data_IF_485702637962
#
_entry.id   IF_485702637962
#
_cell.length_a   1.000
_cell.length_b   1.000
_cell.length_c   1.000
_cell.angle_alpha   90.00
_cell.angle_beta   90.00
_cell.angle_gamma   90.00
#
_symmetry.space_group_name_H-M   'P 1'
#
loop_
_entity.id
_entity.type
_entity.pdbx_description
1 polymer ?
#
# COMPACT_ATOMS: atom_id res chain seq x y z
N UNK A 1 5.12 2.71 -13.74
CA UNK A 1 4.34 2.29 -12.66
C UNK A 1 5.17 1.71 -11.60
N UNK A 2 4.78 2.51 -10.50
CA UNK A 2 5.78 2.31 -9.21
C UNK A 2 5.96 0.89 -8.35
N UNK A 3 6.87 0.13 -7.38
CA UNK A 3 6.76 -0.77 -6.99
C UNK A 3 8.13 -0.61 -5.90
N UNK A 4 7.70 -0.98 -4.50
CA UNK A 4 7.97 -1.04 -3.44
C UNK A 4 10.50 -1.22 -3.84
N UNK A 5 11.06 -1.04 -2.82
CA UNK A 5 12.36 -1.09 -2.92
C UNK A 5 12.54 -2.63 -2.89
N UNK A 6 13.75 -2.48 -3.64
CA UNK A 6 14.14 -4.22 -3.87
C UNK A 6 15.08 -4.95 -2.87
N UNK A 7 15.56 -3.81 -1.91
CA UNK A 7 16.31 -3.87 -0.83
C UNK A 7 17.36 -4.78 -1.44
N UNK A 8 18.06 -4.99 -0.50
CA UNK A 8 19.35 -5.74 -0.80
C UNK A 8 19.57 -6.99 -2.03
N UNK A 9 19.72 -6.99 -3.20
CA UNK A 9 20.23 -7.82 -4.28
C UNK A 9 20.29 -8.99 -4.24
N UNK A 10 21.44 -9.11 -3.03
CA UNK A 10 22.09 -10.30 -3.09
C UNK A 10 20.89 -11.46 -2.55
N UNK A 11 20.41 -11.20 -1.54
CA UNK A 11 19.24 -11.89 -1.07
C UNK A 11 18.02 -12.46 -2.06
N UNK A 12 18.40 -12.02 -3.30
CA UNK A 12 17.23 -12.04 -4.63
C UNK A 12 18.00 -13.53 -5.28
N UNK A 13 17.27 -14.60 -5.47
CA UNK A 13 17.46 -15.59 -6.40
C UNK A 13 17.50 -15.85 -8.03
N UNK A 14 16.99 -14.38 -8.41
CA UNK A 14 17.39 -13.64 -9.41
C UNK A 14 16.96 -12.27 -9.45
N UNK A 15 17.67 -11.35 -10.48
CA UNK A 15 17.69 -10.17 -10.55
C UNK A 15 16.56 -9.27 -10.22
N UNK A 16 16.09 -8.30 -9.45
CA UNK A 16 14.86 -8.08 -9.12
C UNK A 16 14.26 -6.97 -10.30
N UNK A 17 14.91 -6.33 -11.04
CA UNK A 17 14.35 -5.90 -12.23
C UNK A 17 14.69 -6.00 -13.77
N UNK A 18 15.01 -7.65 -13.81
CA UNK A 18 15.26 -8.38 -14.76
C UNK A 18 14.34 -9.42 -14.84
N UNK A 19 13.08 -9.28 -15.84
CA UNK A 19 12.14 -10.70 -15.71
C UNK A 19 12.69 -11.69 -16.20
N UNK A 20 12.42 -12.77 -15.18
CA UNK A 20 13.26 -14.58 -15.23
C UNK A 20 11.84 -15.07 -15.34
N UNK A 21 12.29 -15.75 -16.39
CA UNK A 21 11.04 -17.09 -15.91
C UNK A 21 11.62 -18.70 -16.06
N UNK A 22 10.70 -18.99 -15.08
CA UNK A 22 11.34 -20.44 -14.60
C UNK A 22 10.27 -21.24 -13.85
N UNK A 23 10.41 -22.43 -14.48
CA UNK A 23 9.33 -23.24 -13.96
C UNK A 23 7.93 -22.82 -13.69
N UNK A 24 7.16 -22.44 -14.66
CA UNK A 24 5.92 -21.78 -15.19
C UNK A 24 5.71 -20.56 -14.04
N UNK A 25 7.27 -19.56 -13.80
CA UNK A 25 6.94 -18.36 -12.88
C UNK A 25 7.28 -17.32 -13.57
N UNK A 26 7.11 -16.09 -13.69
CA UNK A 26 7.69 -15.13 -13.72
C UNK A 26 8.33 -14.49 -12.17
N UNK A 27 9.68 -13.99 -12.36
CA UNK A 27 10.49 -13.35 -11.24
C UNK A 27 10.47 -12.17 -11.45
N UNK A 28 10.32 -11.12 -10.68
CA UNK A 28 10.88 -9.94 -10.74
C UNK A 28 9.89 -8.78 -9.72
N UNK A 29 10.66 -7.86 -9.90
CA UNK A 29 9.84 -6.53 -8.41
C UNK A 29 8.81 -6.46 -9.30
N UNK A 30 7.80 -6.81 -8.80
CA UNK A 30 6.65 -6.10 -9.12
C UNK A 30 5.31 -7.08 -10.33
N UNK A 31 5.80 -7.91 -10.47
CA UNK A 31 5.19 -8.79 -11.42
C UNK A 31 3.64 -9.62 -10.53
N UNK A 32 4.02 -9.84 -9.08
CA UNK A 32 2.58 -9.49 -8.57
C UNK A 32 1.66 -8.17 -8.17
N UNK A 33 2.46 -7.53 -7.59
CA UNK A 33 2.48 -6.15 -6.91
C UNK A 33 2.96 -5.26 -7.85
N UNK A 34 2.00 -4.13 -8.86
CA UNK A 34 0.65 -5.08 -9.26
C UNK A 34 1.07 -4.78 -10.71
N UNK A 35 2.15 -5.48 -11.60
CA UNK A 35 2.66 -5.11 -12.94
C UNK A 35 1.98 -6.16 -13.82
N UNK A 36 1.52 -7.42 -12.94
CA UNK A 36 0.66 -8.39 -13.53
C UNK A 36 -0.55 -8.32 -14.01
N UNK A 37 -1.10 -7.91 -12.76
CA UNK A 37 -2.43 -7.34 -13.28
C UNK A 37 -2.96 -6.17 -13.89
N UNK A 38 -2.21 -5.35 -14.27
CA UNK A 38 -2.15 -4.02 -15.08
C UNK A 38 -1.80 -4.35 -16.26
N UNK A 39 -1.21 -5.47 -16.92
CA UNK A 39 -0.92 -5.83 -18.32
C UNK A 39 -1.80 -6.63 -18.32
N UNK A 40 -2.79 -7.44 -17.63
CA UNK A 40 -3.81 -8.67 -17.91
C UNK A 40 -5.12 -7.23 -18.17
N UNK A 41 -5.20 -6.14 -17.52
CA UNK A 41 -6.23 -5.26 -17.87
C UNK A 41 -5.85 -4.37 -19.41
N UNK A 42 -4.66 -3.82 -19.43
CA UNK A 42 -3.82 -3.70 -20.77
C UNK A 42 -4.19 -4.21 -21.78
N UNK A 43 -4.32 -6.18 -21.78
CA UNK A 43 -3.92 -7.37 -23.06
C UNK A 43 -5.92 -6.62 -22.83
N UNK A 44 -6.35 -7.32 -22.13
CA UNK A 44 -7.75 -7.14 -22.02
C UNK A 44 -8.77 -6.15 -23.18
N UNK A 45 -8.45 -4.90 -22.55
CA UNK A 45 -8.51 -3.50 -23.35
C UNK A 45 -8.43 -3.90 -24.97
N UNK A 46 -7.15 -4.08 -25.08
CA UNK A 46 -6.79 -4.49 -26.87
C UNK A 46 -7.58 -5.38 -27.26
N UNK A 47 -7.61 -6.65 -26.50
CA UNK A 47 -8.82 -7.77 -27.45
C UNK A 47 -10.21 -6.93 -27.17
N UNK A 48 -10.56 -6.44 -26.26
CA UNK A 48 -12.45 -5.55 -26.33
C UNK A 48 -12.56 -4.92 -27.64
N UNK A 49 -11.17 -4.50 -28.01
CA UNK A 49 -11.28 -3.03 -29.19
C UNK A 49 -10.89 -3.99 -30.03
N UNK A 50 -10.01 -4.58 -30.41
CA UNK A 50 -9.67 -5.67 -32.39
C UNK A 50 -11.03 -6.53 -32.17
N UNK A 51 -11.69 -7.04 -31.27
CA UNK A 51 -13.03 -8.03 -31.46
C UNK A 51 -14.17 -7.01 -31.39
N UNK A 52 -14.09 -5.48 -31.04
CA UNK A 52 -15.50 -4.74 -31.39
C UNK A 52 -16.21 -4.97 -30.07
N UNK A 53 -15.99 -5.49 -29.14
CA UNK A 53 -16.68 -6.11 -28.12
C UNK A 53 -17.83 -4.85 -26.53
N UNK A 54 -17.34 -4.13 -27.27
CA UNK A 54 -17.90 -3.04 -26.14
C UNK A 54 -18.68 -2.42 -27.18
N UNK A 55 -19.86 -2.65 -27.24
CA UNK A 55 -21.10 -1.95 -27.85
C UNK A 55 -21.40 -0.73 -27.57
N UNK A 56 -21.36 -0.68 -26.32
CA UNK A 56 -21.94 0.29 -25.16
C UNK A 56 -21.38 0.93 -23.99
N UNK A 57 -21.38 2.20 -23.36
CA UNK A 57 -20.64 2.33 -22.22
C UNK A 57 -18.98 2.94 -22.61
N UNK A 58 -17.76 3.04 -22.00
CA UNK A 58 -16.87 3.66 -21.79
C UNK A 58 -15.78 3.05 -20.67
N UNK A 59 -14.66 2.43 -21.33
CA UNK A 59 -13.09 1.90 -20.28
C UNK A 59 -12.38 2.84 -20.66
N UNK A 60 -12.51 3.17 -19.10
CA UNK A 60 -10.88 4.31 -18.89
C UNK A 60 -10.00 3.13 -18.37
N UNK A 61 -8.62 3.27 -18.66
CA UNK A 61 -7.55 2.64 -18.24
C UNK A 61 -7.24 3.96 -17.38
N UNK A 62 -7.24 4.04 -15.83
CA UNK A 62 -6.13 4.81 -15.37
C UNK A 62 -5.03 3.94 -14.28
N UNK A 63 -4.01 4.48 -15.05
CA UNK A 63 -2.51 4.15 -14.16
C UNK A 63 -1.85 5.22 -13.65
N UNK A 64 -1.57 4.76 -12.34
CA UNK A 64 -0.87 6.02 -11.76
C UNK A 64 0.40 5.52 -11.01
N UNK A 65 1.19 6.59 -10.81
CA UNK A 65 2.20 6.09 -9.79
C UNK A 65 2.77 6.55 -8.61
N UNK A 66 3.17 6.04 -6.87
CA UNK A 66 2.80 6.67 -6.08
C UNK A 66 2.16 6.04 -4.80
N UNK A 67 1.20 4.89 -5.87
CA UNK A 67 0.77 4.17 -4.91
C UNK A 67 0.99 3.59 -3.44
N UNK A 68 2.47 3.20 -3.89
CA UNK A 68 3.48 2.09 -2.86
C UNK A 68 3.89 3.22 -1.73
N UNK A 69 3.07 4.62 -1.60
CA UNK A 69 3.90 5.27 -0.51
C UNK A 69 2.35 6.41 -0.43
N UNK A 70 2.03 7.26 -0.68
CA UNK A 70 1.22 8.52 -0.34
C UNK A 70 0.19 8.28 -1.50
N UNK A 71 -0.13 7.43 -2.04
CA UNK A 71 -1.24 7.49 -3.24
C UNK A 71 -1.51 8.61 -4.17
N UNK A 72 -0.09 9.42 -4.13
CA UNK A 72 -0.92 10.69 -5.12
C UNK A 72 -1.62 10.81 -6.21
N UNK A 73 -0.87 9.94 -7.45
CA UNK A 73 -1.72 10.21 -8.68
C UNK A 73 -2.95 9.18 -8.65
N UNK A 74 -3.53 8.37 -7.73
CA UNK A 74 -4.99 8.42 -7.39
C UNK A 74 -5.56 9.11 -6.98
N UNK A 75 -5.24 9.46 -5.91
CA UNK A 75 -5.81 11.12 -5.59
C UNK A 75 -5.28 12.66 -6.67
N UNK A 76 -4.61 12.45 -7.26
CA UNK A 76 -4.53 13.54 -8.31
C UNK A 76 -5.64 13.39 -9.46
N UNK A 77 -5.43 12.47 -9.87
CA UNK A 77 -6.79 12.06 -10.73
C UNK A 77 -8.55 11.95 -10.40
N UNK A 78 -8.60 11.86 -9.14
CA UNK A 78 -9.83 12.03 -8.32
C UNK A 78 -10.21 13.71 -8.52
N UNK A 79 -9.04 14.16 -8.21
CA UNK A 79 -9.12 15.71 -7.69
C UNK A 79 -9.26 16.70 -9.04
N UNK A 80 -8.66 15.95 -10.00
CA UNK A 80 -9.23 16.33 -11.36
C UNK A 80 -10.34 16.04 -11.98
N UNK A 81 -11.46 15.32 -11.60
CA UNK A 81 -12.82 14.46 -11.79
C UNK A 81 -12.51 13.54 -12.88
N UNK A 82 -11.33 12.53 -12.95
CA UNK A 82 -11.32 11.82 -13.96
C UNK A 82 -12.39 10.29 -13.62
N UNK A 83 -12.80 10.63 -12.46
CA UNK A 83 -13.87 9.75 -11.33
C UNK A 83 -14.92 9.97 -11.13
N UNK A 84 -15.51 11.55 -11.75
CA UNK A 84 -17.04 12.22 -11.66
C UNK A 84 -18.11 10.97 -12.44
N UNK A 85 -17.48 10.38 -13.24
CA UNK A 85 -18.63 9.74 -14.51
C UNK A 85 -18.54 8.03 -14.34
N UNK A 86 -17.57 7.66 -13.22
CA UNK A 86 -17.20 6.51 -12.84
C UNK A 86 -18.57 5.96 -12.62
N UNK A 87 -19.09 5.03 -13.25
CA UNK A 87 -19.93 4.02 -12.29
C UNK A 87 -19.60 3.01 -11.82
N UNK A 88 -18.42 2.07 -12.05
CA UNK A 88 -17.59 1.39 -11.55
C UNK A 88 -16.57 1.30 -11.96
N UNK A 89 -15.32 0.74 -10.87
CA UNK A 89 -14.19 0.56 -10.88
C UNK A 89 -13.92 -0.71 -10.05
N UNK A 90 -12.75 -1.25 -11.57
CA UNK A 90 -11.47 -2.74 -11.07
C UNK A 90 -10.43 -2.14 -10.50
N UNK A 91 -10.01 -2.85 -9.49
CA UNK A 91 -8.68 -2.97 -9.35
C UNK A 91 -7.94 -4.08 -9.12
N UNK A 92 -6.85 -3.92 -9.97
CA UNK A 92 -6.36 -5.62 -10.43
C UNK A 92 -4.89 -5.85 -9.64
N UNK A 93 -5.08 -5.19 -8.17
CA UNK A 93 -4.21 -5.43 -7.08
C UNK A 93 -4.40 -6.99 -6.81
N UNK A 94 -3.20 -7.81 -6.29
CA UNK A 94 -3.38 -8.99 -6.00
C UNK A 94 -4.11 -9.63 -4.61
N UNK A 95 -5.42 -9.83 -4.75
CA UNK A 95 -6.10 -10.67 -4.06
C UNK A 95 -6.33 -11.91 -3.76
N UNK A 96 -5.18 -12.57 -4.36
CA UNK A 96 -5.09 -13.93 -4.23
C UNK A 96 -6.81 -14.47 -4.84
N UNK A 97 -7.31 -15.56 -4.11
CA UNK A 97 -8.34 -16.32 -5.05
C UNK A 97 -9.84 -15.84 -4.67
N UNK A 98 -9.90 -14.27 -4.04
CA UNK A 98 -10.89 -13.50 -3.51
C UNK A 98 -11.06 -11.93 -4.52
N UNK A 99 -12.09 -11.66 -4.20
CA UNK A 99 -12.76 -10.48 -4.67
C UNK A 99 -13.03 -9.80 -3.53
N UNK A 100 -12.44 -8.73 -3.46
CA UNK A 100 -12.40 -7.56 -1.96
C UNK A 100 -13.16 -5.94 -3.08
N UNK A 101 -14.23 -5.78 -2.28
CA UNK A 101 -15.13 -4.67 -2.47
C UNK A 101 -15.01 -3.69 -1.66
N UNK A 102 -14.15 -3.68 -0.62
CA UNK A 102 -13.91 -2.49 0.48
C UNK A 102 -12.63 -2.90 1.31
N UNK A 103 -11.89 -1.75 1.62
CA UNK A 103 -10.83 -2.07 2.59
C UNK A 103 -11.01 -1.02 3.68
N UNK A 104 -10.26 -1.72 4.90
CA UNK A 104 -10.16 -0.37 6.36
C UNK A 104 -9.60 0.82 5.54
N UNK A 105 -9.85 1.93 6.33
CA UNK A 105 -8.97 2.98 6.16
C UNK A 105 -7.92 2.41 7.40
N UNK A 106 -6.92 3.67 6.57
CA UNK A 106 -5.38 3.20 7.45
C UNK A 106 -5.54 4.64 8.01
N UNK A 107 -4.41 4.57 8.97
CA UNK A 107 -3.99 5.80 9.64
C UNK A 107 -2.98 5.50 10.36
N UNK A 108 -1.58 6.90 9.89
CA UNK A 108 -0.44 6.19 10.68
C UNK A 108 -0.14 8.24 11.57
N UNK A 109 0.22 7.60 12.53
CA UNK A 109 0.41 8.20 13.86
C UNK A 109 1.81 8.41 14.19
N UNK A 110 2.14 9.98 14.03
CA UNK A 110 3.35 10.46 14.93
C UNK A 110 3.93 10.77 16.01
N UNK A 111 4.21 9.94 16.62
CA UNK A 111 4.40 10.88 18.33
C UNK A 111 5.68 11.68 18.47
N UNK A 112 5.95 12.40 19.63
CA UNK A 112 7.21 13.31 19.16
C UNK A 112 7.30 13.56 21.28
N UNK A 113 8.30 13.20 21.38
CA UNK A 113 8.15 13.84 23.43
C UNK A 113 9.21 14.46 23.29
N UNK A 114 9.39 15.31 24.14
CA UNK A 114 10.35 16.72 24.23
C UNK A 114 11.00 16.09 25.51
N UNK A 115 12.04 15.89 25.97
CA UNK A 115 12.86 16.04 26.95
C UNK A 115 14.05 17.43 27.62
N UNK A 116 14.55 17.25 28.98
CA UNK A 116 15.42 18.51 28.81
C UNK A 116 17.12 17.49 28.78
N UNK A 117 17.81 17.85 28.05
CA UNK A 117 18.71 17.95 27.85
C UNK A 117 19.95 17.46 28.71
N UNK A 118 20.68 16.58 29.41
CA UNK A 118 21.94 17.59 30.69
C UNK A 118 23.03 15.62 30.29
N UNK A 119 24.04 16.82 30.91
CA UNK A 119 24.90 15.52 31.18
C UNK A 119 24.37 14.09 31.97
N UNK A 120 25.46 12.95 31.13
CA UNK A 120 24.83 11.44 31.39
C UNK A 120 24.87 11.29 32.91
N UNK A 121 25.94 11.97 33.44
CA UNK A 121 26.42 11.54 35.19
C UNK A 121 25.34 12.46 36.01
N UNK A 122 24.55 13.36 35.60
CA UNK A 122 23.40 13.89 36.53
C UNK A 122 22.29 13.34 35.86
N UNK A 123 21.52 12.62 35.28
CA UNK A 123 20.01 12.57 34.56
C UNK A 123 19.22 12.93 35.88
N UNK A 124 19.07 13.30 36.89
CA UNK A 124 18.34 13.59 38.04
C UNK A 124 17.70 15.16 37.68
N UNK A 125 18.39 15.70 36.67
CA UNK A 125 17.85 17.39 36.56
C UNK A 125 18.12 17.25 35.21
N UNK A 126 17.57 16.33 34.17
CA UNK A 126 16.90 16.25 32.85
C UNK A 126 15.93 15.40 32.67
N UNK A 127 15.15 15.54 31.78
CA UNK A 127 14.06 14.84 31.47
C UNK A 127 14.18 14.25 30.30
N UNK A 128 14.20 12.72 30.60
CA UNK A 128 14.59 11.39 29.23
C UNK A 128 13.72 11.45 28.75
N UNK A 129 12.99 11.66 27.09
CA UNK A 129 12.29 12.05 26.46
C UNK A 129 11.74 10.56 25.78
N UNK A 130 12.72 9.66 26.32
CA UNK A 130 12.26 8.24 25.82
C UNK A 130 11.68 7.29 26.43
N UNK A 131 11.85 7.98 28.21
CA UNK A 131 11.00 7.49 28.94
C UNK A 131 9.40 7.11 28.99
N UNK A 132 9.33 8.72 28.53
CA UNK A 132 8.23 9.55 27.93
C UNK A 132 7.42 8.19 27.32
N UNK A 133 8.01 8.39 26.18
CA UNK A 133 7.36 7.39 24.72
C UNK A 133 7.44 6.05 25.09
N UNK A 134 8.26 5.66 25.92
CA UNK A 134 8.12 4.34 26.59
C UNK A 134 6.93 4.25 27.26
N UNK A 135 6.13 5.22 28.16
CA UNK A 135 4.92 5.17 28.86
C UNK A 135 4.10 5.17 28.07
N UNK A 136 3.82 6.43 26.90
CA UNK A 136 3.00 6.39 26.39
C UNK A 136 2.88 5.16 25.29
N UNK A 137 4.01 4.85 24.89
CA UNK A 137 3.90 3.51 23.81
C UNK A 137 2.93 2.32 25.15
N UNK A 138 3.27 1.80 26.44
CA UNK A 138 2.71 1.07 27.37
C UNK A 138 1.68 0.96 27.11
N UNK A 139 1.03 2.38 27.70
CA UNK A 139 -0.21 2.67 27.74
C UNK A 139 -1.42 2.62 26.47
N UNK A 140 -0.39 2.97 25.35
CA UNK A 140 -1.30 2.62 23.80
C UNK A 140 -1.27 0.90 23.74
N UNK A 141 -0.42 0.49 23.79
CA UNK A 141 -0.43 -0.66 23.97
C UNK A 141 -2.03 -1.81 24.44
N UNK A 142 -1.71 -1.41 25.76
CA UNK A 142 -3.26 -1.75 26.71
C UNK A 142 -4.38 -1.03 26.34
N UNK A 143 -4.60 -0.03 26.07
CA UNK A 143 -5.82 0.30 24.91
C UNK A 143 -5.92 -0.26 23.68
N UNK A 144 -5.34 -0.43 22.91
CA UNK A 144 -5.18 -1.36 21.57
C UNK A 144 -5.76 -2.46 21.94
N UNK A 145 -5.12 -3.24 23.39
CA UNK A 145 -5.63 -4.87 23.22
C UNK A 145 -7.33 -4.58 23.90
N UNK A 146 -7.57 -3.52 24.54
CA UNK A 146 -8.90 -3.26 24.83
C UNK A 146 -9.85 -3.38 23.05
N UNK A 147 -9.20 -2.00 22.38
CA UNK A 147 -10.11 -1.91 21.26
C UNK A 147 -10.06 -3.29 20.48
N UNK A 148 -9.12 -4.03 20.53
CA UNK A 148 -9.31 -5.60 19.30
C UNK A 148 -10.37 -5.95 19.96
N UNK A 149 -10.25 -6.46 21.53
CA UNK A 149 -11.03 -7.46 21.89
C UNK A 149 -13.17 -7.03 21.39
N UNK A 150 -12.61 -5.84 21.76
CA UNK A 150 -14.12 -4.94 21.77
C UNK A 150 -14.26 -5.25 19.87
N UNK A 151 -13.61 -4.79 19.47
CA UNK A 151 -13.63 -4.73 17.39
C UNK A 151 -14.35 -7.12 17.68
N UNK A 152 -13.40 -7.71 17.64
CA UNK A 152 -13.80 -9.19 17.93
C UNK A 152 -14.84 -9.68 18.34
N UNK A 153 -15.84 -9.50 19.53
CA UNK A 153 -16.52 -9.33 20.07
C UNK A 153 -17.78 -8.44 19.68
N UNK A 154 -17.26 -7.73 18.46
CA UNK A 154 -19.02 -7.62 17.23
C UNK A 154 -19.08 -7.41 16.11
N UNK A 155 -18.23 -9.14 15.68
CA UNK A 155 -18.17 -9.61 15.13
C UNK A 155 -18.87 -10.83 15.38
#
# INVERSE_FOLDING_TARGET
MDVVDAGNQDNWTYPPFQLTEKDDKLYGRGTTDMKGGLMALVIALIELKEQNQLPQGTIRLLATAGEEKEQEGAKLLADKGYLDDVDGLMIAEPTGSGIYYAHKGSMSCKVTATGKAVHSSVPFIGDNAIDTLLEFYNQFKEKYAELKKMILNMS
#
